data_IF_069479619465
#
_entry.id   IF_069479619465
#
_cell.length_a   1.000
_cell.length_b   1.000
_cell.length_c   1.000
_cell.angle_alpha   90.00
_cell.angle_beta   90.00
_cell.angle_gamma   90.00
#
_symmetry.space_group_name_H-M   'P 1'
#
loop_
_entity.id
_entity.type
_entity.pdbx_description
1 polymer ?
#
# COMPACT_ATOMS: atom_id res chain seq x y z
N UNK A 1 -3.06 -5.86 19.85
CA UNK A 1 -4.02 -4.66 19.27
C UNK A 1 -3.15 -3.83 18.81
N UNK A 2 -2.08 -3.43 19.72
CA UNK A 2 -1.05 -2.37 18.69
C UNK A 2 -0.43 -2.77 17.42
N UNK A 3 -0.08 -4.55 16.58
CA UNK A 3 0.15 -4.48 15.91
C UNK A 3 -0.76 -4.24 14.52
N UNK A 4 -2.16 -4.81 14.82
CA UNK A 4 -2.99 -4.19 13.52
C UNK A 4 -3.19 -2.58 13.43
N UNK A 5 -2.82 -1.48 14.19
CA UNK A 5 -3.31 -0.44 14.24
C UNK A 5 -1.89 -0.30 14.02
N UNK A 6 -0.78 -0.39 14.14
CA UNK A 6 0.86 -0.17 13.35
C UNK A 6 0.41 -0.66 12.18
N UNK A 7 0.31 -1.64 11.40
CA UNK A 7 0.32 -2.29 9.89
C UNK A 7 -0.93 -0.76 9.69
N UNK A 8 -2.07 -1.00 10.00
CA UNK A 8 -3.05 0.28 9.58
C UNK A 8 -2.81 1.26 9.33
N UNK A 9 -2.11 1.98 10.61
CA UNK A 9 -1.62 4.01 10.44
C UNK A 9 -0.26 3.67 9.34
N UNK A 10 0.61 2.49 9.25
CA UNK A 10 1.36 2.10 8.71
C UNK A 10 0.70 2.30 6.99
N UNK A 11 0.04 1.79 6.82
CA UNK A 11 -0.38 1.66 5.40
C UNK A 11 -0.76 2.73 4.67
N UNK A 12 -0.93 3.46 5.54
CA UNK A 12 -1.86 4.93 5.63
C UNK A 12 -0.68 6.00 4.97
N UNK A 13 0.25 5.66 5.55
CA UNK A 13 1.22 6.40 5.80
C UNK A 13 2.16 5.97 4.37
N UNK A 14 2.00 4.57 4.26
CA UNK A 14 2.77 4.42 2.55
C UNK A 14 2.35 4.94 1.70
N UNK A 15 0.81 4.64 1.45
CA UNK A 15 -0.19 4.92 0.32
C UNK A 15 -0.16 6.42 0.29
N UNK A 16 0.21 7.25 1.36
CA UNK A 16 0.02 8.75 1.43
C UNK A 16 1.37 9.40 0.48
N UNK A 17 2.86 8.62 0.72
CA UNK A 17 3.34 8.75 0.34
C UNK A 17 3.93 8.30 -1.57
N UNK A 18 3.50 7.35 -1.75
CA UNK A 18 3.10 6.80 -2.71
C UNK A 18 2.32 7.67 -3.67
N UNK A 19 0.96 8.32 -2.85
CA UNK A 19 0.42 9.35 -3.93
C UNK A 19 1.23 10.98 -4.17
N UNK A 20 2.21 10.73 -3.00
CA UNK A 20 2.97 11.84 -3.31
C UNK A 20 4.07 12.05 -4.68
N UNK A 21 4.58 10.96 -4.58
CA UNK A 21 5.73 10.39 -5.11
C UNK A 21 4.87 10.60 -6.78
N UNK A 22 3.75 9.58 -6.73
CA UNK A 22 2.96 9.61 -8.15
C UNK A 22 2.56 11.49 -8.56
N UNK A 23 1.96 12.32 -7.78
CA UNK A 23 1.89 13.58 -7.95
C UNK A 23 3.10 14.52 -8.76
N UNK A 24 4.24 14.05 -8.18
CA UNK A 24 5.50 14.73 -8.07
C UNK A 24 6.23 13.92 -9.94
N UNK A 25 5.74 12.35 -10.11
CA UNK A 25 6.36 12.07 -11.34
C UNK A 25 5.59 12.07 -12.02
N UNK A 26 4.14 12.26 -12.09
CA UNK A 26 2.92 12.63 -13.05
C UNK A 26 2.57 14.43 -13.20
N UNK A 27 3.50 14.86 -12.99
CA UNK A 27 3.04 16.73 -12.72
C UNK A 27 2.70 17.18 -14.09
N UNK A 28 1.26 17.30 -14.57
CA UNK A 28 1.19 17.52 -15.97
C UNK A 28 0.43 18.72 -15.84
N UNK A 29 0.64 20.02 -16.23
CA UNK A 29 0.53 21.41 -16.79
C UNK A 29 -0.95 21.76 -16.59
N UNK A 30 -2.05 20.56 -16.98
CA UNK A 30 -3.59 20.88 -16.74
C UNK A 30 -3.69 20.45 -15.26
N UNK A 31 -3.26 18.95 -14.81
CA UNK A 31 -3.59 18.61 -13.53
C UNK A 31 -3.52 19.82 -12.06
N UNK A 32 -4.92 19.90 -11.42
CA UNK A 32 -4.42 20.15 -10.30
C UNK A 32 -4.23 19.45 -9.17
N UNK A 33 -2.93 19.09 -9.19
CA UNK A 33 -2.61 18.47 -7.76
C UNK A 33 -2.36 19.15 -6.65
N UNK A 34 -2.53 19.97 -6.32
CA UNK A 34 -2.48 20.71 -5.38
C UNK A 34 -3.76 19.98 -4.33
N UNK A 35 -5.28 19.83 -4.47
CA UNK A 35 -6.27 19.28 -3.44
C UNK A 35 -5.14 18.02 -3.40
N UNK A 36 -5.21 16.96 -4.14
CA UNK A 36 -4.76 15.81 -3.71
C UNK A 36 -3.32 15.55 -2.93
N UNK A 37 -2.35 16.55 -2.96
CA UNK A 37 -1.15 16.49 -2.67
C UNK A 37 -1.09 16.97 -0.93
N UNK A 38 -1.89 17.93 -0.74
CA UNK A 38 -2.43 18.66 0.21
C UNK A 38 -3.22 17.13 1.62
N UNK A 39 -4.17 16.67 0.30
CA UNK A 39 -4.87 15.63 1.65
C UNK A 39 -3.54 14.47 1.69
N UNK A 40 -3.15 14.16 0.70
CA UNK A 40 -1.78 13.08 1.39
C UNK A 40 -0.82 13.66 2.11
N UNK A 41 0.03 15.23 2.20
CA UNK A 41 -0.06 15.45 3.20
C UNK A 41 -0.42 15.10 5.14
N UNK A 42 -2.09 15.65 4.60
CA UNK A 42 -1.94 15.78 6.59
C UNK A 42 -2.74 14.03 6.26
N UNK A 43 -3.13 12.87 5.38
CA UNK A 43 -3.11 11.63 5.81
C UNK A 43 -1.65 11.21 6.14
N UNK A 44 -0.61 11.35 5.60
CA UNK A 44 0.50 11.43 6.23
C UNK A 44 0.98 11.52 7.80
N UNK A 45 0.69 13.16 8.20
CA UNK A 45 1.05 13.71 9.64
C UNK A 45 -0.19 13.10 10.18
N UNK A 46 -1.32 12.81 9.92
CA UNK A 46 -2.26 12.12 10.79
C UNK A 46 -1.65 10.84 11.29
N UNK A 47 -1.76 9.69 10.17
CA UNK A 47 -1.12 8.54 10.28
C UNK A 47 0.38 8.58 11.11
N UNK A 48 1.27 9.23 11.34
CA UNK A 48 2.00 9.30 11.74
C UNK A 48 2.08 9.64 13.60
N UNK A 49 1.27 10.77 13.74
CA UNK A 49 0.69 11.41 14.83
C UNK A 49 0.28 10.26 15.33
N UNK A 50 -0.99 9.64 15.18
CA UNK A 50 -1.38 7.87 16.00
C UNK A 50 -0.55 7.11 16.01
N UNK A 51 0.43 6.97 15.24
CA UNK A 51 1.49 5.85 15.45
C UNK A 51 2.69 6.15 16.13
N UNK A 52 2.69 7.96 16.90
CA UNK A 52 3.33 8.50 17.83
C UNK A 52 2.83 7.63 19.46
N UNK A 53 1.34 8.11 19.31
CA UNK A 53 0.54 7.55 20.19
C UNK A 53 0.48 5.86 20.44
N UNK A 54 0.84 5.20 20.04
CA UNK A 54 0.96 4.09 19.97
C UNK A 54 2.76 3.43 20.57
N UNK A 55 3.58 4.26 20.21
CA UNK A 55 5.03 4.11 20.45
C UNK A 55 5.66 5.17 20.71
N UNK A 56 5.59 5.38 22.29
CA UNK A 56 5.68 6.31 23.16
C UNK A 56 7.23 6.64 23.28
N UNK A 57 7.68 5.16 22.79
CA UNK A 57 9.66 5.60 23.16
C UNK A 57 10.40 5.75 21.55
N UNK A 58 9.66 5.88 20.54
CA UNK A 58 10.42 5.91 19.29
C UNK A 58 10.11 7.71 19.09
N UNK A 59 11.43 8.12 18.19
CA UNK A 59 11.53 9.15 17.36
C UNK A 59 10.26 9.18 16.30
N UNK A 60 10.38 10.34 15.68
CA UNK A 60 9.10 10.38 14.81
C UNK A 60 9.96 9.64 13.32
N UNK A 61 11.15 9.86 12.89
CA UNK A 61 11.70 9.00 12.12
C UNK A 61 11.34 7.12 12.07
N UNK A 62 11.75 7.25 13.37
CA UNK A 62 11.73 5.76 13.04
C UNK A 62 10.71 4.96 13.28
N UNK A 63 9.19 5.64 14.20
CA UNK A 63 7.81 5.46 13.34
C UNK A 63 7.77 5.48 11.94
N UNK A 64 7.78 6.47 11.01
CA UNK A 64 8.15 6.18 9.58
C UNK A 64 8.51 5.38 9.48
N UNK A 65 9.92 4.95 9.44
CA UNK A 65 10.59 3.81 8.96
C UNK A 65 10.21 2.63 9.24
N UNK A 66 9.94 2.23 10.79
CA UNK A 66 9.13 0.93 10.73
C UNK A 66 7.86 0.59 10.28
N UNK A 67 7.02 1.99 10.31
CA UNK A 67 5.77 1.44 9.73
C UNK A 67 5.60 1.26 8.39
N UNK A 68 6.07 2.30 7.89
CA UNK A 68 6.74 2.11 6.15
C UNK A 68 7.39 0.42 5.97
N UNK A 69 8.26 0.06 6.45
CA UNK A 69 8.99 -0.94 6.43
C UNK A 69 8.45 -2.23 6.51
N UNK A 70 7.23 -2.18 7.60
CA UNK A 70 6.46 -3.28 8.26
C UNK A 70 4.80 -3.67 7.00
N UNK A 71 4.46 -2.34 6.72
CA UNK A 71 4.05 -2.11 5.36
C UNK A 71 3.91 -2.78 4.38
N UNK A 72 5.18 -2.37 4.01
CA UNK A 72 6.29 -3.26 2.76
C UNK A 72 6.35 -4.41 2.91
N UNK A 73 6.89 -4.96 4.08
CA UNK A 73 6.83 -6.73 4.29
C UNK A 73 5.68 -7.30 3.69
N UNK A 74 4.61 -6.73 4.65
CA UNK A 74 3.21 -7.10 5.02
C UNK A 74 2.55 -7.21 3.63
N UNK A 75 2.95 -6.23 2.41
CA UNK A 75 2.48 -6.59 0.92
C UNK A 75 3.27 -7.32 0.31
N UNK A 76 4.80 -7.58 0.26
CA UNK A 76 4.87 -8.64 0.32
C UNK A 76 4.90 -10.49 0.46
N UNK A 77 4.49 -10.20 1.75
CA UNK A 77 3.42 -11.09 2.56
C UNK A 77 2.30 -11.31 2.07
N UNK A 78 1.52 -11.05 1.16
CA UNK A 78 0.13 -11.14 0.51
C UNK A 78 0.72 -11.74 -1.30
N UNK A 79 1.93 -11.58 -1.70
CA UNK A 79 1.95 -12.12 -2.96
C UNK A 79 1.77 -13.58 -3.34
N UNK A 80 2.37 -14.42 -2.22
CA UNK A 80 2.08 -15.70 -2.14
C UNK A 80 0.08 -16.13 -2.30
N UNK A 81 -0.32 -15.22 -1.85
CA UNK A 81 -1.61 -15.33 -2.22
C UNK A 81 -2.28 -14.97 -3.68
N UNK A 82 -1.96 -13.91 -3.94
CA UNK A 82 -1.98 -13.27 -5.55
C UNK A 82 -1.44 -14.88 -6.14
N UNK A 83 0.17 -14.91 -5.84
CA UNK A 83 0.05 -16.30 -6.89
C UNK A 83 -0.83 -17.57 -7.29
N UNK A 84 -1.30 -18.05 -5.98
CA UNK A 84 -2.58 -18.92 -6.23
C UNK A 84 -3.61 -18.41 -6.75
N UNK A 85 -4.36 -17.10 -6.54
CA UNK A 85 -5.26 -16.71 -7.41
C UNK A 85 -5.54 -16.69 -9.23
N UNK A 86 -3.67 -16.25 -9.38
CA UNK A 86 -3.26 -16.24 -10.38
C UNK A 86 -2.95 -17.97 -10.90
N UNK A 87 -2.60 -18.62 -10.66
CA UNK A 87 -2.87 -20.04 -10.61
C UNK A 87 -3.94 -20.68 -10.97
N UNK A 88 -4.85 -20.36 -10.28
CA UNK A 88 -6.03 -20.77 -10.00
C UNK A 88 -6.78 -20.35 -11.16
N UNK A 89 -7.01 -19.11 -11.95
CA UNK A 89 -7.15 -18.95 -13.16
C UNK A 89 -7.10 -19.36 -14.28
N UNK A 90 -5.68 -19.44 -14.48
CA UNK A 90 -4.87 -20.05 -15.57
C UNK A 90 -5.15 -21.90 -15.76
N UNK A 91 -5.31 -22.48 -14.48
CA UNK A 91 -5.33 -23.39 -14.42
C UNK A 91 -7.45 -23.95 -15.10
N UNK A 92 -8.08 -22.77 -14.64
CA UNK A 92 -9.69 -22.98 -14.88
C UNK A 92 -9.38 -22.44 -16.54
N UNK A 93 -8.80 -21.60 -16.88
CA UNK A 93 -8.82 -21.02 -18.40
C UNK A 93 -8.04 -22.23 -19.05
N UNK A 94 -6.92 -23.36 -19.20
CA UNK A 94 -6.93 -24.46 -19.74
C UNK A 94 -7.48 -25.94 -19.92
N UNK A 95 -8.39 -25.94 -18.21
CA UNK A 95 -9.27 -26.83 -18.50
C UNK A 95 -10.35 -26.23 -19.44
N UNK A 96 -10.83 -25.13 -19.85
CA UNK A 96 -11.83 -24.40 -20.42
C UNK A 96 -11.64 -24.84 -21.72
N UNK A 97 -10.24 -24.42 -22.49
CA UNK A 97 -9.71 -24.72 -23.94
C UNK A 97 -9.70 -26.29 -24.20
N UNK A 98 -9.26 -27.00 -23.45
CA UNK A 98 -9.14 -28.50 -23.46
C UNK A 98 -10.42 -29.02 -24.10
N UNK A 99 -11.88 -28.39 -23.18
CA UNK A 99 -12.93 -28.90 -23.55
C UNK A 99 -13.48 -28.25 -24.10
N UNK A 100 -13.25 -27.46 -25.51
CA UNK A 100 -13.61 -26.91 -26.48
C UNK A 100 -13.61 -27.42 -27.37
N UNK A 101 -12.61 -28.32 -27.69
CA UNK A 101 -11.77 -28.95 -28.96
C UNK A 101 -10.86 -28.13 -29.91
N UNK A 102 -9.78 -28.32 -30.70
CA UNK A 102 -9.68 -27.70 -31.62
C UNK A 102 -10.91 -27.74 -32.54
N UNK A 103 -11.25 -26.15 -33.21
CA UNK A 103 -11.74 -25.91 -34.58
C UNK A 103 -11.52 -26.84 -35.82
#
# INVERSE_FOLDING_TARGET
MSELLTLFFGSMALSAIVIVIHMISAFHPYHRPTPTLVASLLILSLAVYAMSMINGEMSYMEIIRKSVSESILSLLNILPLIYISIAIILARVSVSQRKSGPV
#
